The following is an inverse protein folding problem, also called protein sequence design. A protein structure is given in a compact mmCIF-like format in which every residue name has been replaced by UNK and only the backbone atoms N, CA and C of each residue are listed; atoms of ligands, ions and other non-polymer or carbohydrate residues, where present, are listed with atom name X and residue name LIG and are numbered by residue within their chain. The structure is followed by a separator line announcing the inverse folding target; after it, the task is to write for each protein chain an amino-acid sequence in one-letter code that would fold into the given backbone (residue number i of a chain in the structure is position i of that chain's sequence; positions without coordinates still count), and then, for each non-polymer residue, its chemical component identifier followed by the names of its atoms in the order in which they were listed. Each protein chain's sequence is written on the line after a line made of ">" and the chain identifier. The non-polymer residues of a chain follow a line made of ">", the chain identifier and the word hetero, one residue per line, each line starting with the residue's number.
data_IF_603114901032
#
_entry.id   IF_603114901032
#
_cell.length_a   1.000
_cell.length_b   1.000
_cell.length_c   1.000
_cell.angle_alpha   90.00
_cell.angle_beta   90.00
_cell.angle_gamma   90.00
#
_symmetry.space_group_name_H-M   'P 1'
#
loop_
_entity.id
_entity.type
_entity.pdbx_description
1 polymer ?
#
# COMPACT_ATOMS: atom_id res chain seq x y z
N UNK A 1 20.73 3.03 -20.51
CA UNK A 1 20.13 2.61 -18.84
C UNK A 1 19.05 2.37 -18.51
N UNK A 2 17.98 0.67 -18.59
CA UNK A 2 17.22 0.99 -17.60
C UNK A 2 16.99 0.91 -16.17
N UNK A 3 16.74 1.91 -15.84
CA UNK A 3 16.38 1.48 -14.36
C UNK A 3 14.98 0.98 -13.81
N UNK A 4 15.57 -0.19 -13.04
CA UNK A 4 14.75 -1.05 -12.69
C UNK A 4 14.50 -0.61 -11.02
N UNK A 5 13.30 0.22 -11.20
CA UNK A 5 12.55 0.50 -10.42
C UNK A 5 11.04 -0.29 -9.82
N UNK A 6 10.58 0.81 -8.61
CA UNK A 6 8.85 0.77 -8.52
C UNK A 6 7.89 0.61 -9.44
N UNK A 7 8.34 1.63 -10.04
CA UNK A 7 7.29 1.57 -11.93
C UNK A 7 7.38 0.87 -12.27
N UNK A 8 8.87 -0.41 -12.68
CA UNK A 8 8.98 -1.35 -13.23
C UNK A 8 8.45 -2.69 -12.98
N UNK A 9 8.01 -2.89 -11.48
CA UNK A 9 7.57 -3.63 -10.87
C UNK A 9 6.13 -3.85 -10.81
N UNK A 10 5.44 -2.49 -10.61
CA UNK A 10 4.20 -2.17 -10.62
C UNK A 10 3.27 -2.76 -12.24
N UNK A 11 4.10 -2.39 -13.03
CA UNK A 11 3.35 -2.74 -14.85
C UNK A 11 3.56 -3.92 -14.88
N UNK A 12 4.37 -4.64 -14.40
CA UNK A 12 4.70 -6.08 -14.70
C UNK A 12 3.76 -7.13 -13.35
N UNK A 13 3.62 -6.42 -11.90
CA UNK A 13 2.99 -7.38 -11.20
C UNK A 13 1.50 -7.01 -10.88
N UNK A 14 0.94 -6.18 -11.04
CA UNK A 14 -0.65 -5.59 -11.38
C UNK A 14 -1.33 -6.61 -11.79
N UNK A 15 -1.39 -6.62 -13.37
CA UNK A 15 -2.18 -7.18 -14.06
C UNK A 15 -2.38 -9.07 -13.57
N UNK A 16 -1.00 -9.39 -13.18
CA UNK A 16 -1.22 -11.00 -12.78
C UNK A 16 -1.89 -10.95 -11.00
N UNK A 17 -1.40 -9.99 -10.32
CA UNK A 17 -2.09 -9.73 -8.97
C UNK A 17 -3.86 -10.06 -8.67
N UNK A 18 -4.48 -9.20 -9.86
CA UNK A 18 -5.54 -8.67 -9.60
C UNK A 18 -6.47 -10.40 -9.89
N UNK A 19 -5.76 -10.99 -10.90
CA UNK A 19 -6.77 -12.16 -11.46
C UNK A 19 -6.44 -13.46 -10.53
N UNK A 20 -5.23 -13.09 -9.58
CA UNK A 20 -4.34 -14.27 -8.71
C UNK A 20 -5.44 -14.03 -7.37
N UNK A 21 -6.11 -12.58 -7.05
CA UNK A 21 -6.68 -12.70 -5.54
C UNK A 21 -8.09 -12.69 -6.32
N UNK A 22 -8.47 -12.64 -7.23
CA UNK A 22 -10.05 -13.56 -7.66
C UNK A 22 -10.11 -15.12 -7.76
N UNK A 23 -9.30 -15.42 -7.91
CA UNK A 23 -9.15 -16.88 -8.03
C UNK A 23 -9.06 -17.61 -6.99
N UNK A 24 -8.22 -16.75 -5.87
CA UNK A 24 -7.85 -17.43 -4.25
C UNK A 24 -8.91 -16.99 -3.91
N UNK A 25 -10.04 -15.63 -3.73
CA UNK A 25 -11.34 -15.99 -3.29
C UNK A 25 -12.05 -16.73 -4.01
N UNK A 26 -12.09 -17.14 -5.42
CA UNK A 26 -13.10 -18.34 -5.69
C UNK A 26 -13.21 -19.45 -6.03
N UNK A 27 -11.53 -19.98 -6.38
CA UNK A 27 -11.00 -21.05 -6.02
C UNK A 27 -11.77 -21.84 -5.82
N UNK A 28 -11.78 -21.85 -3.86
CA UNK A 28 -12.42 -22.98 -3.14
C UNK A 28 -13.28 -23.23 -2.63
N UNK A 29 -14.21 -22.43 -3.69
CA UNK A 29 -15.75 -22.54 -3.84
C UNK A 29 -15.52 -23.37 -5.24
N UNK A 30 -15.09 -23.63 -6.24
CA UNK A 30 -15.19 -24.31 -7.27
C UNK A 30 -15.04 -25.88 -6.75
N UNK A 31 -16.01 -26.87 -6.98
CA UNK A 31 -15.83 -28.23 -7.28
C UNK A 31 -15.60 -28.97 -8.20
N UNK A 32 -14.67 -29.80 -8.43
CA UNK A 32 -13.82 -30.23 -9.66
C UNK A 32 -14.92 -31.14 -10.55
N UNK A 33 -16.32 -31.47 -9.98
CA UNK A 33 -17.26 -32.44 -10.43
C UNK A 33 -18.30 -32.17 -10.96
N UNK A 34 -19.21 -31.21 -9.74
CA UNK A 34 -20.50 -30.49 -9.52
C UNK A 34 -20.20 -29.54 -8.86
N UNK A 35 -19.76 -28.18 -9.92
CA UNK A 35 -20.50 -26.92 -8.90
C UNK A 35 -21.25 -26.26 -9.15
N UNK A 36 -22.37 -26.87 -8.23
CA UNK A 36 -23.47 -25.41 -7.84
C UNK A 36 -22.89 -24.65 -7.02
N UNK A 37 -22.47 -23.81 -7.80
CA UNK A 37 -21.97 -22.13 -6.44
C UNK A 37 -23.62 -22.14 -5.87
N UNK A 38 -23.50 -22.54 -4.83
CA UNK A 38 -23.93 -22.70 -3.53
C UNK A 38 -24.39 -20.92 -3.70
N UNK A 39 -25.25 -20.27 -3.66
CA UNK A 39 -25.93 -18.67 -2.85
C UNK A 39 -24.73 -18.05 -4.29
N UNK A 40 -24.61 -17.92 -5.03
CA UNK A 40 -23.98 -16.94 -6.23
C UNK A 40 -24.55 -15.54 -5.63
N UNK A 41 -25.75 -15.49 -4.96
CA UNK A 41 -26.01 -13.84 -4.65
C UNK A 41 -24.89 -13.41 -3.43
N UNK A 42 -23.99 -14.13 -2.74
CA UNK A 42 -23.04 -13.41 -1.98
C UNK A 42 -21.86 -12.69 -2.25
N UNK A 43 -21.79 -14.27 -3.32
CA UNK A 43 -20.01 -13.47 -4.25
C UNK A 43 -20.26 -12.76 -4.59
N UNK A 44 -21.54 -12.05 -5.46
CA UNK A 44 -21.86 -11.09 -6.41
C UNK A 44 -22.23 -10.03 -5.53
N UNK A 45 -22.57 -9.81 -4.07
CA UNK A 45 -23.31 -8.64 -2.95
C UNK A 45 -21.51 -8.45 -2.55
N UNK A 46 -20.40 -9.19 -2.54
CA UNK A 46 -19.58 -8.77 -1.78
C UNK A 46 -18.36 -7.97 -2.97
N UNK A 47 -18.93 -8.56 -4.06
CA UNK A 47 -17.73 -8.25 -4.58
C UNK A 47 -18.57 -6.21 -5.28
N UNK A 48 -19.64 -6.34 -5.31
CA UNK A 48 -20.17 -4.75 -5.42
C UNK A 48 -19.92 -4.09 -4.54
N UNK A 49 -19.92 -4.70 -3.20
CA UNK A 49 -19.50 -3.62 -1.86
C UNK A 49 -17.90 -3.45 -1.95
N UNK A 50 -17.44 -4.03 -2.48
CA UNK A 50 -15.75 -4.29 -2.44
C UNK A 50 -15.26 -2.79 -3.48
N UNK A 51 -16.21 -2.97 -4.46
CA UNK A 51 -15.51 -2.00 -5.76
C UNK A 51 -16.69 -0.78 -5.39
N UNK A 52 -17.73 -0.84 -3.95
CA UNK A 52 -18.10 0.82 -3.98
C UNK A 52 -17.17 1.51 -2.94
N UNK A 53 -16.97 0.24 -1.91
CA UNK A 53 -16.07 0.60 -1.07
C UNK A 53 -14.17 1.32 -1.26
N UNK A 54 -13.79 0.74 -2.72
CA UNK A 54 -12.84 0.63 -3.11
C UNK A 54 -12.88 2.27 -3.67
N UNK A 55 -13.66 2.56 -4.49
CA UNK A 55 -14.18 4.29 -5.46
C UNK A 55 -13.95 4.90 -4.00
N UNK A 56 -15.02 4.77 -3.09
CA UNK A 56 -15.21 5.61 -2.20
C UNK A 56 -14.12 5.94 -1.13
N UNK A 57 -13.07 5.28 -1.14
CA UNK A 57 -11.69 5.45 -0.46
C UNK A 57 -10.57 6.52 -1.52
N UNK A 58 -11.20 6.00 -3.08
CA UNK A 58 -10.00 6.31 -3.45
C UNK A 58 -10.50 7.64 -4.86
N UNK A 59 -11.71 7.92 -4.29
CA UNK A 59 -12.47 9.32 -5.34
C UNK A 59 -11.95 10.40 -4.42
N UNK A 60 -11.03 10.76 -3.33
CA UNK A 60 -10.29 11.96 -2.78
C UNK A 60 -8.77 11.94 -3.52
N UNK A 61 -8.19 11.21 -4.14
CA UNK A 61 -6.71 11.03 -4.71
C UNK A 61 -6.56 11.09 -5.48
N UNK A 62 -6.03 11.58 -6.29
CA UNK A 62 -6.08 11.80 -7.97
C UNK A 62 -4.83 11.17 -8.95
N UNK A 63 -4.92 9.77 -8.30
CA UNK A 63 -4.22 8.46 -8.80
C UNK A 63 -4.69 8.22 -9.63
N UNK A 64 -3.98 6.99 -10.51
CA UNK A 64 -4.82 5.88 -11.37
C UNK A 64 -6.11 5.37 -11.50
N UNK A 65 -6.77 6.12 -10.91
CA UNK A 65 -8.31 5.61 -10.61
C UNK A 65 -9.18 4.43 -10.89
N UNK A 66 -9.00 4.13 -12.52
CA UNK A 66 -9.29 2.87 -12.26
C UNK A 66 -8.72 1.39 -12.48
N UNK A 67 -7.44 1.58 -12.43
CA UNK A 67 -6.44 0.44 -11.79
C UNK A 67 -6.20 0.24 -10.32
N UNK A 68 -6.19 1.01 -9.18
CA UNK A 68 -6.42 1.24 -8.24
C UNK A 68 -7.51 0.42 -7.95
N UNK A 69 -8.81 1.06 -7.91
CA UNK A 69 -10.15 0.59 -7.57
C UNK A 69 -10.54 -0.90 -7.79
N UNK A 70 -9.70 -1.34 -9.27
CA UNK A 70 -9.61 -3.04 -9.49
C UNK A 70 -8.57 -3.67 -8.69
N UNK A 71 -7.32 -2.87 -8.49
CA UNK A 71 -6.62 -4.29 -7.52
C UNK A 71 -7.23 -3.79 -6.13
N UNK A 72 -7.60 -2.59 -5.44
CA UNK A 72 -8.16 -2.82 -3.98
C UNK A 72 -9.37 -3.27 -3.83
N UNK A 73 -10.18 -3.24 -5.23
CA UNK A 73 -11.93 -4.48 -4.91
C UNK A 73 -11.20 -5.75 -4.68
N UNK A 74 -10.01 -6.30 -5.67
CA UNK A 74 -10.04 -7.67 -5.71
C UNK A 74 -8.95 -7.95 -4.41
N UNK A 75 -8.66 -7.41 -3.46
CA UNK A 75 -8.27 -7.67 -2.48
C UNK A 75 -9.31 -7.46 -0.93
N UNK A 76 -10.15 -6.37 -1.34
CA UNK A 76 -11.34 -6.19 -0.26
C UNK A 76 -11.96 -7.37 -0.71
N UNK A 77 -12.31 -8.00 -1.84
CA UNK A 77 -12.88 -9.39 -1.71
C UNK A 77 -12.73 -10.57 -1.34
N UNK A 78 -11.19 -10.63 -1.54
CA UNK A 78 -10.49 -11.68 -0.81
C UNK A 78 -10.88 -11.93 0.59
N UNK A 79 -10.57 -10.30 0.69
CA UNK A 79 -10.47 -10.10 2.19
C UNK A 79 -12.29 -10.66 3.54
N UNK A 80 -13.17 -10.00 2.55
CA UNK A 80 -14.31 -10.31 3.37
C UNK A 80 -15.30 -11.66 2.82
N UNK A 81 -14.42 -12.25 1.87
CA UNK A 81 -14.93 -14.01 1.10
C UNK A 81 -14.51 -14.83 2.25
N UNK A 82 -13.08 -14.64 2.85
CA UNK A 82 -12.08 -15.30 4.08
C UNK A 82 -12.99 -15.05 5.12
N UNK A 83 -13.25 -13.40 5.25
CA UNK A 83 -13.73 -13.25 6.39
C UNK A 83 -14.88 -13.73 6.82
N UNK A 84 -16.30 -14.30 6.01
CA UNK A 84 -17.29 -14.88 5.71
C UNK A 84 -17.14 -16.34 6.65
N UNK A 85 -15.74 -16.79 5.33
CA UNK A 85 -16.03 -17.94 5.38
C UNK A 85 -14.92 -18.63 6.92
N UNK A 86 -14.95 -17.72 7.94
CA UNK A 86 -14.49 -18.01 9.32
C UNK A 86 -15.42 -18.51 9.89
N UNK A 87 -16.63 -17.27 9.89
CA UNK A 87 -17.87 -17.26 10.58
C UNK A 87 -18.80 -18.10 10.18
N UNK A 88 -18.58 -18.98 9.03
CA UNK A 88 -20.15 -19.66 8.28
C UNK A 88 -19.30 -21.15 8.00
N UNK A 89 -17.80 -21.50 8.03
CA UNK A 89 -17.24 -23.05 7.78
C UNK A 89 -16.87 -23.21 9.02
N UNK A 90 -16.98 -22.62 10.19
CA UNK A 90 -16.63 -23.18 11.65
C UNK A 90 -15.27 -23.73 11.78
N UNK A 91 -14.76 -24.85 10.92
CA UNK A 91 -13.34 -25.41 11.31
C UNK A 91 -13.43 -26.20 10.01
N UNK A 92 -13.87 -25.77 8.62
CA UNK A 92 -13.40 -26.74 7.63
C UNK A 92 -12.46 -25.48 6.99
N UNK A 93 -11.39 -26.30 6.51
CA UNK A 93 -10.35 -25.60 5.74
C UNK A 93 -9.30 -24.23 6.43
N UNK A 94 -9.34 -24.45 7.83
CA UNK A 94 -9.08 -22.82 8.53
C UNK A 94 -7.59 -22.57 8.26
N UNK A 95 -6.38 -23.69 8.05
CA UNK A 95 -5.41 -23.17 7.58
C UNK A 95 -5.02 -22.26 6.28
N UNK A 96 -6.17 -22.94 5.32
CA UNK A 96 -6.36 -22.35 4.22
C UNK A 96 -6.78 -20.79 4.08
N UNK A 97 -8.03 -20.76 5.02
CA UNK A 97 -8.28 -19.63 5.30
C UNK A 97 -7.75 -18.19 6.15
N UNK A 98 -6.91 -18.96 6.82
CA UNK A 98 -5.93 -18.48 7.98
C UNK A 98 -5.06 -17.48 6.60
N UNK A 99 -4.61 -18.06 5.88
CA UNK A 99 -3.43 -18.13 4.63
C UNK A 99 -3.78 -17.10 3.96
N UNK A 100 -5.40 -17.03 3.44
CA UNK A 100 -5.96 -16.24 2.51
C UNK A 100 -6.07 -14.84 3.37
N UNK A 101 -6.39 -14.71 4.39
CA UNK A 101 -7.19 -13.73 5.04
C UNK A 101 -5.55 -13.10 5.54
N UNK A 102 -4.48 -13.40 5.90
CA UNK A 102 -3.09 -13.39 5.91
C UNK A 102 -2.66 -12.21 4.87
N UNK A 103 -2.98 -13.20 3.83
CA UNK A 103 -2.14 -12.57 2.22
C UNK A 103 -3.12 -11.28 2.11
N UNK A 104 -4.65 -11.43 1.83
CA UNK A 104 -5.46 -10.10 1.83
C UNK A 104 -5.30 -8.98 2.61
N UNK A 105 -4.72 -9.36 3.92
CA UNK A 105 -4.27 -7.81 4.79
C UNK A 105 -2.79 -7.47 4.41
N UNK A 106 -1.84 -8.81 3.91
CA UNK A 106 -0.98 -7.83 3.60
C UNK A 106 -0.94 -6.81 2.26
N UNK A 107 -1.91 -7.44 1.31
CA UNK A 107 -1.80 -6.57 0.08
C UNK A 107 -2.28 -5.36 0.49
N UNK A 108 -3.69 -5.76 1.11
CA UNK A 108 -4.27 -4.35 1.50
C UNK A 108 -3.43 -3.41 2.77
N UNK A 109 -2.32 -3.62 3.58
CA UNK A 109 -1.65 -2.76 4.27
C UNK A 109 -0.69 -2.11 3.29
N UNK A 110 0.23 -2.84 1.98
CA UNK A 110 0.61 -2.42 1.06
C UNK A 110 0.00 -1.06 0.32
N UNK A 111 -1.50 -1.48 -0.36
CA UNK A 111 -1.92 -0.37 -0.98
C UNK A 111 -2.50 0.74 -0.26
N UNK A 112 -2.84 0.54 0.93
CA UNK A 112 -3.18 1.75 2.22
C UNK A 112 -2.24 2.74 2.11
N UNK A 113 -1.07 1.72 2.62
CA UNK A 113 0.36 2.79 2.67
C UNK A 113 0.73 3.68 1.25
N UNK A 114 0.49 2.82 0.36
CA UNK A 114 0.82 3.76 -0.83
C UNK A 114 0.10 4.96 -1.34
N UNK A 115 -1.07 4.46 -0.89
CA UNK A 115 -2.10 5.40 -1.25
C UNK A 115 -2.44 6.55 -0.14
N UNK A 116 -2.07 6.71 1.17
CA UNK A 116 -1.35 7.39 2.51
C UNK A 116 -0.38 8.21 2.62
N UNK A 117 0.61 7.55 2.27
CA UNK A 117 1.88 7.98 1.90
C UNK A 117 2.05 9.20 0.84
N UNK A 118 2.58 10.42 1.16
CA UNK A 118 3.04 11.02 0.77
C UNK A 118 4.74 10.81 0.28
N UNK A 119 5.26 10.88 -0.81
CA UNK A 119 6.83 10.97 -1.12
C UNK A 119 6.66 12.57 -1.94
N UNK A 120 7.94 13.41 -0.99
CA UNK A 120 7.92 14.36 -2.09
C UNK A 120 9.85 14.29 -1.91
N UNK A 121 10.71 14.38 -3.53
CA UNK A 121 11.74 14.13 -3.99
C UNK A 121 11.75 15.82 -4.14
N UNK A 122 12.80 16.00 -3.57
CA UNK A 122 13.33 17.65 -3.82
C UNK A 122 15.11 17.50 -3.83
N UNK A 123 15.72 18.09 -4.50
CA UNK A 123 16.83 18.89 -4.22
C UNK A 123 17.13 20.20 -3.88
N UNK A 124 17.28 19.98 -2.37
CA UNK A 124 17.96 21.28 -1.59
C UNK A 124 19.55 21.45 -1.74
N UNK A 125 19.80 22.63 -2.16
CA UNK A 125 21.15 23.52 -1.39
C UNK A 125 21.79 24.00 -0.30
N UNK A 126 22.53 23.88 0.18
CA UNK A 126 22.85 24.12 1.79
C UNK A 126 22.48 25.71 1.60
N UNK A 127 21.19 26.63 2.66
CA UNK A 127 21.17 27.58 2.90
C UNK A 127 19.41 27.56 2.20
N UNK A 128 18.88 26.42 1.00
CA UNK A 128 18.04 26.26 0.63
C UNK A 128 16.62 26.51 1.73
N UNK A 129 15.34 26.40 0.92
CA UNK A 129 14.20 25.99 2.05
C UNK A 129 13.16 25.31 1.29
N UNK A 130 12.21 24.52 1.57
CA UNK A 130 11.46 23.67 1.20
C UNK A 130 10.41 23.94 1.67
N UNK A 131 9.01 24.10 1.37
CA UNK A 131 7.94 24.77 1.98
C UNK A 131 6.58 23.76 1.10
N UNK A 132 5.75 23.27 1.96
CA UNK A 132 4.82 22.94 1.68
C UNK A 132 3.82 23.06 2.60
N UNK A 133 2.51 22.65 2.27
CA UNK A 133 1.28 23.17 3.11
C UNK A 133 1.29 22.61 4.38
N UNK A 134 1.95 21.75 5.37
CA UNK A 134 2.20 21.62 6.18
C UNK A 134 3.42 21.31 7.13
N UNK A 135 4.27 21.66 6.27
CA UNK A 135 5.95 21.50 6.66
C UNK A 135 6.98 22.59 6.33
N UNK A 136 7.79 23.03 7.02
CA UNK A 136 8.75 24.08 6.12
C UNK A 136 10.17 23.13 6.83
N UNK A 137 11.02 22.63 5.53
CA UNK A 137 12.28 22.39 6.10
C UNK A 137 13.13 23.24 5.42
N UNK A 138 14.08 23.77 6.24
CA UNK A 138 15.89 24.29 5.71
C UNK A 138 16.57 23.55 5.97
N UNK A 139 17.48 23.35 4.67
CA UNK A 139 18.64 22.83 4.87
C UNK A 139 20.04 23.74 5.18
N UNK A 140 20.48 23.82 6.77
CA UNK A 140 21.42 24.56 7.23
C UNK A 140 22.67 24.50 6.76
N UNK A 141 23.39 23.53 6.80
CA UNK A 141 24.81 22.97 6.94
C UNK A 141 24.95 22.03 6.38
N UNK A 142 26.14 21.37 6.23
CA UNK A 142 27.04 20.11 6.04
C UNK A 142 28.46 20.13 6.84
N UNK A 143 28.32 19.10 7.60
CA UNK A 143 29.54 19.31 8.82
C UNK A 143 30.09 17.66 8.20
N UNK A 144 31.50 18.14 8.64
CA UNK A 144 32.26 16.74 8.37
C UNK A 144 32.88 16.45 9.57
N UNK A 145 32.40 15.57 10.19
CA UNK A 145 33.32 14.49 11.24
C UNK A 145 33.89 13.42 11.23
N UNK A 146 35.37 13.74 11.74
CA UNK A 146 36.07 12.50 11.46
C UNK A 146 36.17 11.51 12.13
N UNK A 147 35.45 10.68 12.57
CA UNK A 147 35.33 9.38 13.06
C UNK A 147 36.71 8.22 13.17
N UNK A 148 37.30 7.19 14.20
CA UNK A 148 38.10 6.60 14.33
C UNK A 148 38.52 5.81 13.01
N UNK A 149 37.49 5.44 12.11
CA UNK A 149 37.75 4.46 11.07
C UNK A 149 36.40 4.77 9.68
N UNK A 150 36.20 5.86 9.78
CA UNK A 150 35.55 6.63 8.21
C UNK A 150 35.45 8.35 8.81
N UNK A 151 35.03 8.84 7.55
CA UNK A 151 35.07 10.34 7.83
C UNK A 151 33.29 10.07 7.65
N UNK A 152 32.43 11.01 8.22
CA UNK A 152 30.83 10.98 8.21
C UNK A 152 30.70 12.37 7.67
N UNK A 153 29.59 12.40 7.15
CA UNK A 153 29.28 13.79 6.11
C UNK A 153 27.79 13.88 7.13
N UNK A 154 27.74 14.65 7.97
CA UNK A 154 26.47 15.28 8.65
C UNK A 154 25.25 16.35 8.05
N UNK A 155 24.40 15.99 7.41
CA UNK A 155 23.86 17.04 6.71
C UNK A 155 22.61 17.39 7.84
N UNK A 156 22.57 19.00 8.33
CA UNK A 156 21.81 19.57 9.41
C UNK A 156 20.50 19.91 8.46
N UNK A 157 19.15 19.47 9.27
CA UNK A 157 17.91 20.42 8.81
C UNK A 157 17.07 20.55 10.09
N UNK A 158 16.75 21.49 9.81
CA UNK A 158 15.31 22.29 10.85
C UNK A 158 14.15 22.42 9.95
N UNK A 159 13.52 21.16 10.44
CA UNK A 159 12.07 21.04 10.50
C UNK A 159 10.94 21.81 10.88
N UNK A 160 10.60 22.65 10.65
CA UNK A 160 9.10 23.89 11.29
C UNK A 160 7.75 23.16 11.21
N UNK A 161 7.24 22.51 11.78
CA UNK A 161 5.69 22.64 11.32
C UNK A 161 4.52 24.30 11.79
N UNK A 162 3.68 23.96 10.93
CA UNK A 162 3.02 25.68 11.01
C UNK A 162 2.38 25.78 12.67
N UNK A 163 2.33 25.00 13.20
CA UNK A 163 2.36 25.57 14.79
C UNK A 163 3.51 26.07 15.66
N UNK A 164 4.51 26.42 14.70
CA UNK A 164 5.58 26.52 15.41
C UNK A 164 6.61 25.63 16.12
N UNK A 165 6.38 24.53 15.95
CA UNK A 165 7.95 23.31 16.85
C UNK A 165 8.49 23.32 16.10
N UNK A 166 9.50 23.07 16.65
CA UNK A 166 11.16 23.36 15.60
C UNK A 166 11.31 22.13 15.81
N UNK A 167 11.87 20.92 14.69
CA UNK A 167 12.57 19.98 15.32
C UNK A 167 13.77 19.82 14.25
N UNK A 168 14.61 19.11 14.86
CA UNK A 168 16.36 18.72 13.97
C UNK A 168 16.53 18.39 13.83
N UNK A 169 16.81 17.57 12.63
CA UNK A 169 17.05 16.26 12.11
C UNK A 169 18.77 16.28 11.54
N UNK A 170 19.90 15.65 11.90
CA UNK A 170 20.78 14.96 11.35
C UNK A 170 21.53 14.32 10.69
N UNK A 171 20.88 13.25 9.73
CA UNK A 171 21.33 12.39 9.36
C UNK A 171 22.33 12.21 9.24
N UNK A 172 23.10 11.18 8.82
CA UNK A 172 24.96 11.08 8.77
C UNK A 172 24.89 10.16 7.82
N UNK A 173 25.86 10.18 6.68
CA UNK A 173 26.30 10.07 5.48
C UNK A 173 27.27 9.41 5.13
#
# INVERSE_FOLDING_TARGET
>A
KISVGPPFYHKLIIPFLIPFLLMMAIGPKLKWIKSQLEDKIYLISFLIISILLAFLVLKNFNQNILINTILISSALYLFFITLRDFFVKKYKNISQNIAHFGFSLLILSILFNNIFASEIITNLKVGETFENSKTKIVFESVDQKKEKNYNAIIANFSISNLNGEEDRFSPEL
#
